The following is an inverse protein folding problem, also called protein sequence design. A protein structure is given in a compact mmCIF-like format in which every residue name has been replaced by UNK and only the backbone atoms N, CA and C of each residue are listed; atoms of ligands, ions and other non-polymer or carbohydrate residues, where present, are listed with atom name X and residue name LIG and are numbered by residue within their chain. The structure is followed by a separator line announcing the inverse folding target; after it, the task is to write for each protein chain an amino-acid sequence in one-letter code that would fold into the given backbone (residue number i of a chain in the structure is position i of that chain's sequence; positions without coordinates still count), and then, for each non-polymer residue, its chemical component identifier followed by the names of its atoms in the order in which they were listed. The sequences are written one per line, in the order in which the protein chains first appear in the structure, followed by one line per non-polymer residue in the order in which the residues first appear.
data_IF_992723934164
#
_entry.id   IF_992723934164
#
_cell.length_a   1.000
_cell.length_b   1.000
_cell.length_c   1.000
_cell.angle_alpha   90.00
_cell.angle_beta   90.00
_cell.angle_gamma   90.00
#
_symmetry.space_group_name_H-M   'P 1'
#
loop_
_entity.id
_entity.type
_entity.pdbx_description
1 polymer ?
#
# COMPACT_ATOMS: atom_id res chain seq x y z
N UNK A 1 3.66 4.98 11.43
CA UNK A 1 4.81 4.27 12.08
C UNK A 1 3.87 4.01 13.23
N UNK A 2 3.00 4.48 13.93
CA UNK A 2 1.68 3.71 14.77
C UNK A 2 1.05 2.39 14.01
N UNK A 3 0.91 2.69 12.94
CA UNK A 3 0.68 1.00 12.02
C UNK A 3 1.63 0.12 12.65
N UNK A 4 2.92 0.19 12.01
CA UNK A 4 3.92 -0.29 12.09
C UNK A 4 3.90 -1.12 13.32
N UNK A 5 3.92 -0.55 14.65
CA UNK A 5 4.27 -0.78 15.74
C UNK A 5 3.30 -1.42 16.15
N UNK A 6 1.74 -1.16 15.86
CA UNK A 6 0.50 -2.09 16.32
C UNK A 6 0.98 -3.74 15.65
N UNK A 7 0.59 -3.59 14.62
CA UNK A 7 1.25 -4.95 13.82
C UNK A 7 2.22 -5.63 14.50
N UNK A 8 3.54 -4.98 14.56
CA UNK A 8 4.76 -5.89 15.59
C UNK A 8 4.05 -6.17 16.96
N UNK A 9 3.28 -5.46 17.61
CA UNK A 9 2.67 -5.96 19.30
C UNK A 9 1.74 -7.38 18.66
N UNK A 10 1.10 -7.24 17.58
CA UNK A 10 0.24 -8.20 17.26
C UNK A 10 0.84 -9.71 16.64
N UNK A 11 2.29 -9.62 16.21
CA UNK A 11 2.74 -11.00 15.95
C UNK A 11 4.46 -10.65 16.14
N UNK A 12 4.49 -11.26 17.26
CA UNK A 12 5.76 -11.17 18.22
C UNK A 12 6.76 -11.95 17.72
N UNK A 13 6.21 -13.16 16.59
CA UNK A 13 7.40 -14.01 16.03
C UNK A 13 7.68 -13.01 15.13
N UNK A 14 7.78 -11.50 14.40
CA UNK A 14 8.44 -11.15 13.15
C UNK A 14 8.79 -10.21 14.33
N UNK A 15 8.66 -9.49 15.65
CA UNK A 15 9.36 -8.51 15.98
C UNK A 15 10.68 -9.93 16.23
N UNK A 16 10.72 -10.98 16.84
CA UNK A 16 11.76 -11.98 17.18
C UNK A 16 12.84 -11.95 15.95
N UNK A 17 11.72 -12.22 14.24
CA UNK A 17 12.99 -11.97 13.51
C UNK A 17 13.70 -11.23 13.15
N UNK A 18 13.19 -10.10 12.96
CA UNK A 18 13.79 -8.52 12.84
C UNK A 18 15.09 -8.56 13.95
N UNK A 19 15.03 -8.87 15.16
CA UNK A 19 15.98 -8.72 15.88
C UNK A 19 16.96 -9.19 15.28
N UNK A 20 16.92 -10.73 15.04
CA UNK A 20 17.63 -11.83 15.06
C UNK A 20 18.50 -10.74 13.26
N UNK A 21 18.02 -10.39 12.72
CA UNK A 21 17.91 -10.01 11.18
C UNK A 21 17.90 -8.77 11.00
N UNK A 22 18.71 -7.37 11.32
CA UNK A 22 17.90 -6.62 11.32
C UNK A 22 17.99 -5.90 9.95
N UNK A 23 18.46 -6.55 8.91
CA UNK A 23 18.94 -6.36 7.30
C UNK A 23 17.11 -6.40 6.75
N UNK A 24 16.50 -7.06 7.33
CA UNK A 24 15.12 -7.51 7.13
C UNK A 24 14.10 -6.33 7.20
N UNK A 25 14.63 -5.64 8.16
CA UNK A 25 13.76 -4.01 8.64
C UNK A 25 12.91 -3.45 7.57
N UNK A 26 14.28 -3.03 6.51
CA UNK A 26 13.98 -2.14 5.33
C UNK A 26 12.41 -2.66 4.71
N UNK A 27 12.38 -4.15 4.44
CA UNK A 27 11.57 -5.23 3.34
C UNK A 27 9.94 -4.84 4.49
N UNK A 28 10.75 -4.95 6.43
CA UNK A 28 9.13 -4.93 6.75
C UNK A 28 8.01 -3.49 6.79
N UNK A 29 9.12 -2.48 6.45
CA UNK A 29 8.78 -1.20 7.07
C UNK A 29 7.74 -0.84 5.56
N UNK A 30 8.29 -1.61 4.34
CA UNK A 30 7.83 -1.40 3.15
C UNK A 30 6.29 -2.64 2.83
N UNK A 31 6.54 -3.72 3.84
CA UNK A 31 5.21 -4.39 3.74
C UNK A 31 4.24 -3.47 4.70
N UNK A 32 4.26 -3.02 5.74
CA UNK A 32 3.51 -2.16 6.73
C UNK A 32 3.29 -1.43 6.09
N UNK A 33 3.50 -0.31 5.00
CA UNK A 33 2.79 0.36 4.39
C UNK A 33 2.22 0.00 2.88
N UNK A 34 2.28 -1.23 2.81
CA UNK A 34 1.44 -1.80 1.60
C UNK A 34 0.21 -2.07 2.36
N UNK A 35 0.16 -3.11 3.52
CA UNK A 35 -0.72 -3.36 4.27
C UNK A 35 -1.82 -2.86 4.91
N UNK A 36 -0.85 -2.00 5.93
CA UNK A 36 -1.58 -0.29 6.39
C UNK A 36 -1.35 0.76 6.16
N UNK A 37 -1.66 1.07 4.77
CA UNK A 37 -0.98 2.50 4.67
C UNK A 37 -1.78 3.48 5.37
N UNK A 38 -1.55 4.55 5.80
CA UNK A 38 -1.84 5.57 6.77
C UNK A 38 -2.46 6.56 5.45
N UNK A 39 -2.30 6.13 4.28
CA UNK A 39 -2.95 7.30 3.21
C UNK A 39 -3.63 6.21 2.63
N UNK A 40 -4.76 6.10 2.73
CA UNK A 40 -5.80 5.23 1.64
C UNK A 40 -5.94 5.64 0.36
N UNK A 41 -5.67 6.79 0.13
CA UNK A 41 -5.90 7.37 -1.28
C UNK A 41 -6.02 8.88 -1.60
N UNK A 42 -5.59 9.28 -2.56
CA UNK A 42 -5.63 10.68 -3.24
C UNK A 42 -6.22 11.11 -4.32
N UNK A 43 -6.68 12.69 -4.54
CA UNK A 43 -7.74 12.94 -5.62
C UNK A 43 -6.20 13.13 -6.55
N UNK A 44 -6.45 13.14 -7.98
CA UNK A 44 -5.52 14.24 -9.04
C UNK A 44 -6.46 14.66 -9.84
N UNK A 45 -6.23 15.80 -10.26
CA UNK A 45 -6.96 16.28 -11.27
C UNK A 45 -6.48 15.92 -13.08
N UNK A 46 -6.96 15.47 -14.21
CA UNK A 46 -6.43 15.34 -15.13
C UNK A 46 -6.05 16.59 -16.17
N UNK A 47 -5.08 16.33 -16.40
CA UNK A 47 -4.77 17.96 -16.93
C UNK A 47 -5.18 17.65 -18.73
N UNK A 48 -5.28 16.67 -19.20
CA UNK A 48 -4.94 16.61 -20.54
C UNK A 48 -5.67 15.37 -20.64
N UNK A 49 -6.97 14.91 -21.52
CA UNK A 49 -7.09 13.66 -22.38
C UNK A 49 -6.48 12.71 -22.13
N UNK A 50 -6.91 11.88 -21.31
CA UNK A 50 -6.12 10.09 -21.04
C UNK A 50 -7.12 9.35 -21.33
N UNK A 51 -6.03 7.95 -21.05
CA UNK A 51 -6.82 6.81 -20.99
C UNK A 51 -5.94 5.81 -20.36
N UNK A 52 -6.94 5.61 -19.25
CA UNK A 52 -6.83 4.17 -18.23
C UNK A 52 -7.52 3.10 -17.98
N UNK A 53 -6.75 2.03 -18.43
CA UNK A 53 -7.40 0.96 -18.53
C UNK A 53 -8.48 0.31 -19.63
N UNK A 54 -8.11 1.37 -20.84
CA UNK A 54 -9.06 1.07 -21.70
C UNK A 54 -10.45 2.13 -21.55
N UNK A 55 -10.32 3.14 -20.63
CA UNK A 55 -11.84 4.21 -20.39
C UNK A 55 -11.03 5.26 -20.31
N UNK A 56 -11.68 6.12 -20.88
CA UNK A 56 -11.43 7.45 -21.40
C UNK A 56 -11.82 8.32 -20.22
N UNK A 57 -10.95 9.20 -19.85
CA UNK A 57 -11.03 10.38 -18.76
C UNK A 57 -10.66 11.40 -19.40
N UNK A 58 -11.91 12.48 -19.62
CA UNK A 58 -11.20 13.48 -20.25
C UNK A 58 -10.92 14.35 -19.13
N UNK A 59 -10.21 15.91 -19.28
CA UNK A 59 -9.45 16.67 -19.17
C UNK A 59 -10.37 17.58 -18.22
N UNK A 60 -9.87 17.71 -16.57
CA UNK A 60 -10.95 18.45 -15.63
C UNK A 60 -11.63 17.28 -14.85
N UNK A 61 -11.49 16.18 -14.80
CA UNK A 61 -11.77 15.28 -14.02
C UNK A 61 -11.05 15.14 -12.78
N UNK A 62 -11.93 14.48 -11.96
CA UNK A 62 -10.62 14.19 -10.55
C UNK A 62 -11.02 12.47 -10.50
N UNK A 63 -9.67 11.74 -10.37
CA UNK A 63 -9.77 10.56 -10.24
C UNK A 63 -9.38 10.65 -8.61
N UNK A 64 -9.98 9.46 -8.07
CA UNK A 64 -9.55 8.88 -6.81
C UNK A 64 -8.53 7.77 -6.56
N UNK A 65 -7.53 8.11 -6.40
CA UNK A 65 -6.89 7.12 -6.37
C UNK A 65 -6.65 6.11 -5.02
N UNK A 66 -6.96 4.82 -5.10
CA UNK A 66 -6.81 4.16 -4.34
C UNK A 66 -5.86 3.56 -3.63
N UNK A 67 -4.97 3.92 -2.98
CA UNK A 67 -3.93 3.26 -2.59
C UNK A 67 -4.02 2.11 -1.75
N UNK A 68 -4.31 1.99 -0.98
CA UNK A 68 -5.28 0.44 -0.22
C UNK A 68 -5.73 -0.52 -0.89
N UNK A 69 -6.46 -0.08 -1.80
CA UNK A 69 -7.03 -1.02 -2.72
C UNK A 69 -5.85 -1.70 -3.60
N UNK A 70 -4.75 -0.92 -3.94
CA UNK A 70 -4.27 -1.59 -5.52
C UNK A 70 -3.53 -2.57 -4.19
N UNK A 71 -2.67 -2.08 -2.89
CA UNK A 71 -1.45 -2.54 -2.42
C UNK A 71 -2.58 -3.84 -1.95
N UNK A 72 -3.46 -4.41 -2.04
CA UNK A 72 -4.21 -5.48 -2.09
C UNK A 72 -4.79 -5.97 -3.08
N UNK A 73 -4.19 -5.69 -4.09
CA UNK A 73 -4.29 -6.46 -5.29
C UNK A 73 -4.44 -7.93 -5.90
N UNK A 74 -5.14 -8.90 -5.84
CA UNK A 74 -4.43 -10.26 -5.90
C UNK A 74 -4.23 -10.66 -7.12
N UNK A 75 -4.06 -9.82 -8.06
CA UNK A 75 -3.27 -10.12 -9.10
C UNK A 75 -2.23 -9.51 -9.12
N UNK A 76 -1.64 -8.43 -8.08
CA UNK A 76 -0.03 -7.96 -7.97
C UNK A 76 0.38 -8.60 -6.42
N UNK A 77 -0.35 -8.97 -5.85
CA UNK A 77 0.00 -9.39 -4.25
C UNK A 77 -0.65 -10.70 -4.06
N UNK A 78 -0.34 -12.09 -4.45
CA UNK A 78 -0.38 -13.51 -3.96
C UNK A 78 -0.97 -12.87 -2.11
N UNK A 79 -1.58 -13.68 -1.71
CA UNK A 79 -3.13 -13.38 -0.50
C UNK A 79 -2.48 -11.94 0.35
N UNK A 80 -2.91 -11.03 -0.47
CA UNK A 80 -2.82 -9.70 -0.15
C UNK A 80 -3.25 -9.49 0.83
N UNK A 81 -4.06 -10.05 1.99
CA UNK A 81 -4.42 -9.56 3.76
C UNK A 81 -3.35 -10.25 4.44
N UNK A 82 -2.55 -10.68 4.40
CA UNK A 82 -1.02 -11.70 4.97
C UNK A 82 0.06 -10.52 4.68
#
# INVERSE_FOLDING_TARGET
MANGLWLLFRNPEIESLLRADTGRIRNWVEEVLRIESPTQGLYRFVTEDSEIGGVRVPKGATLAIRYGAGNHDPERFPDPDT
#
